data_IF_698562755112
#
_entry.id   IF_698562755112
#
_cell.length_a   1.000
_cell.length_b   1.000
_cell.length_c   1.000
_cell.angle_alpha   90.00
_cell.angle_beta   90.00
_cell.angle_gamma   90.00
#
_symmetry.space_group_name_H-M   'P 1'
#
loop_
_entity.id
_entity.type
_entity.pdbx_description
1 polymer ?
#
# COMPACT_ATOMS: atom_id res chain seq x y z
N UNK A 1 -9.64 0.77 -12.77
CA UNK A 1 -9.61 -0.82 -12.50
C UNK A 1 -9.89 -1.15 -13.99
N UNK A 2 -11.12 -1.02 -15.04
CA UNK A 2 -11.64 -1.56 -15.88
C UNK A 2 -10.65 -1.59 -17.18
N UNK A 3 -9.85 -0.93 -17.59
CA UNK A 3 -8.98 -0.44 -18.34
C UNK A 3 -7.76 -1.78 -18.25
N UNK A 4 -7.45 -2.00 -17.10
CA UNK A 4 -6.27 -2.91 -16.74
C UNK A 4 -7.32 -4.18 -17.20
N UNK A 5 -8.33 -4.83 -16.77
CA UNK A 5 -8.94 -5.79 -16.37
C UNK A 5 -9.35 -6.04 -18.32
N UNK A 6 -9.70 -4.83 -19.23
CA UNK A 6 -10.08 -4.86 -20.70
C UNK A 6 -8.50 -5.59 -21.29
N UNK A 7 -7.60 -5.29 -21.12
CA UNK A 7 -6.15 -4.94 -21.64
C UNK A 7 -5.72 -6.41 -21.04
N UNK A 8 -5.98 -7.28 -20.04
CA UNK A 8 -5.52 -8.27 -19.44
C UNK A 8 -6.54 -9.46 -20.71
N UNK A 9 -7.54 -8.87 -20.53
CA UNK A 9 -8.47 -10.31 -21.27
C UNK A 9 -7.94 -10.34 -22.96
N UNK A 10 -7.68 -9.14 -23.18
CA UNK A 10 -7.09 -8.91 -24.96
C UNK A 10 -5.79 -9.68 -24.65
N UNK A 11 -4.67 -9.05 -23.43
CA UNK A 11 -3.38 -9.78 -23.94
C UNK A 11 -3.19 -10.76 -23.53
N UNK A 12 -3.82 -11.93 -22.48
CA UNK A 12 -4.10 -13.36 -22.34
C UNK A 12 -4.69 -13.95 -23.53
N UNK A 13 -5.67 -13.85 -24.16
CA UNK A 13 -6.50 -14.24 -25.44
C UNK A 13 -5.46 -14.65 -26.47
N UNK A 14 -4.37 -13.15 -26.69
CA UNK A 14 -3.66 -13.09 -27.99
C UNK A 14 -2.56 -14.02 -27.21
N UNK A 15 -1.92 -14.36 -26.27
CA UNK A 15 -0.47 -14.72 -26.33
C UNK A 15 -0.28 -15.85 -25.30
N UNK A 16 -1.75 -15.98 -24.46
CA UNK A 16 -1.54 -17.35 -23.35
C UNK A 16 -2.85 -18.80 -23.77
N UNK A 17 -3.00 -18.72 -25.22
CA UNK A 17 -3.45 -19.93 -26.02
C UNK A 17 -2.45 -21.42 -26.34
N UNK A 18 -2.59 -22.22 -25.72
CA UNK A 18 -1.42 -22.74 -26.51
C UNK A 18 -1.92 -23.56 -27.62
N UNK A 19 -0.95 -24.16 -28.72
CA UNK A 19 -0.67 -24.43 -29.70
C UNK A 19 -2.23 -25.61 -30.15
N UNK A 20 -2.93 -26.26 -29.13
CA UNK A 20 -4.17 -26.90 -28.71
C UNK A 20 -5.12 -26.37 -28.42
N UNK A 21 -5.04 -25.05 -28.56
CA UNK A 21 -6.30 -24.58 -27.98
C UNK A 21 -6.45 -24.02 -26.72
N UNK A 22 -5.92 -24.78 -25.81
CA UNK A 22 -6.25 -24.69 -24.26
C UNK A 22 -5.63 -23.39 -23.81
N UNK A 23 -6.81 -22.87 -22.84
CA UNK A 23 -6.48 -21.72 -22.22
C UNK A 23 -5.40 -21.87 -20.93
N UNK A 24 -3.72 -21.81 -20.89
CA UNK A 24 -3.76 -21.40 -19.79
C UNK A 24 -3.60 -20.61 -18.36
N UNK A 25 -4.79 -19.59 -18.56
CA UNK A 25 -5.39 -18.87 -17.92
C UNK A 25 -6.83 -18.44 -17.49
N UNK A 26 -7.62 -17.74 -16.65
CA UNK A 26 -8.88 -18.05 -16.28
C UNK A 26 -9.08 -16.46 -16.12
N UNK A 27 -10.32 -15.53 -16.96
CA UNK A 27 -10.55 -14.39 -16.51
C UNK A 27 -11.93 -14.55 -16.35
N UNK A 28 -12.22 -14.25 -14.96
CA UNK A 28 -13.74 -14.73 -14.55
C UNK A 28 -14.63 -12.99 -13.92
N UNK A 29 -15.53 -13.01 -14.59
CA UNK A 29 -16.40 -11.61 -14.07
C UNK A 29 -16.96 -12.47 -12.67
N UNK A 30 -16.63 -11.58 -11.78
CA UNK A 30 -17.31 -11.95 -10.41
C UNK A 30 -18.80 -11.11 -9.90
N UNK A 31 -19.37 -10.94 -9.28
CA UNK A 31 -20.78 -10.52 -8.80
C UNK A 31 -20.45 -8.81 -8.24
N UNK A 32 -19.24 -8.90 -7.59
CA UNK A 32 -18.91 -7.70 -6.72
C UNK A 32 -17.60 -8.54 -6.21
N UNK A 33 -17.11 -7.16 -5.56
CA UNK A 33 -15.22 -6.99 -4.89
C UNK A 33 -15.65 -8.49 -4.01
N UNK A 34 -16.55 -8.52 -3.09
CA UNK A 34 -16.22 -9.63 -2.37
C UNK A 34 -16.06 -10.92 -2.93
N UNK A 35 -17.08 -11.12 -3.45
CA UNK A 35 -17.21 -12.75 -4.48
C UNK A 35 -15.66 -12.44 -5.39
N UNK A 36 -14.81 -11.38 -5.55
CA UNK A 36 -13.82 -11.37 -7.16
C UNK A 36 -12.63 -11.87 -5.70
N UNK A 37 -12.54 -11.47 -4.76
CA UNK A 37 -11.11 -11.33 -3.58
C UNK A 37 -11.66 -12.43 -3.03
N UNK A 38 -12.60 -13.25 -2.88
CA UNK A 38 -13.09 -14.69 -2.21
C UNK A 38 -12.48 -15.50 -3.73
N UNK A 39 -12.54 -15.33 -5.07
CA UNK A 39 -12.11 -16.45 -5.61
C UNK A 39 -10.85 -16.35 -6.05
N UNK A 40 -9.73 -14.56 -5.74
CA UNK A 40 -8.62 -14.52 -5.84
C UNK A 40 -7.79 -16.00 -4.68
N UNK A 41 -8.55 -15.76 -2.94
CA UNK A 41 -7.79 -16.12 -1.99
C UNK A 41 -7.72 -17.64 -2.31
N UNK A 42 -9.04 -17.85 -2.92
CA UNK A 42 -9.50 -19.67 -3.75
C UNK A 42 -8.76 -20.31 -4.44
N UNK A 43 -8.22 -19.08 -5.39
CA UNK A 43 -7.42 -20.08 -6.99
C UNK A 43 -5.83 -19.71 -6.23
N UNK A 44 -5.18 -19.20 -5.10
CA UNK A 44 -4.57 -18.66 -4.72
C UNK A 44 -4.53 -19.86 -3.68
N UNK A 45 -5.04 -20.44 -3.06
CA UNK A 45 -4.55 -21.77 -1.68
C UNK A 45 -4.84 -22.49 -2.52
N UNK A 46 -5.45 -22.99 -4.03
CA UNK A 46 -5.49 -24.28 -4.61
C UNK A 46 -4.15 -24.15 -5.71
N UNK A 47 -2.96 -22.79 -5.60
CA UNK A 47 -2.08 -22.83 -5.93
C UNK A 47 -2.00 -21.86 -7.50
N UNK A 48 -2.84 -21.29 -7.71
CA UNK A 48 -2.85 -20.22 -8.89
C UNK A 48 -2.42 -19.09 -8.33
N UNK A 49 -1.74 -18.53 -9.01
CA UNK A 49 -1.24 -17.06 -8.98
C UNK A 49 -2.45 -16.36 -9.80
N UNK A 50 -3.22 -15.21 -8.70
CA UNK A 50 -4.69 -15.04 -9.22
C UNK A 50 -4.02 -13.44 -8.43
N UNK A 51 -5.17 -12.64 -9.28
CA UNK A 51 -5.05 -11.14 -8.60
C UNK A 51 -6.54 -10.44 -9.21
N UNK A 52 -7.21 -9.05 -8.10
CA UNK A 52 -7.88 -8.70 -9.25
C UNK A 52 -7.54 -7.59 -8.71
N UNK A 53 -8.24 -6.76 -9.11
CA UNK A 53 -8.62 -4.71 -9.82
C UNK A 53 -9.36 -3.82 -9.01
N UNK A 54 -9.56 -2.65 -8.48
CA UNK A 54 -10.10 -2.40 -7.68
C UNK A 54 -9.93 -0.96 -7.68
N UNK A 55 -10.62 -0.35 -6.61
CA UNK A 55 -10.52 1.35 -6.20
C UNK A 55 -10.85 1.34 -4.60
N UNK A 56 -10.53 2.42 -3.78
CA UNK A 56 -10.82 2.39 -2.68
C UNK A 56 -12.27 2.04 -1.94
N UNK A 57 -12.93 2.18 -2.50
CA UNK A 57 -14.71 1.44 -2.26
C UNK A 57 -14.82 0.32 -2.43
N UNK A 58 -14.12 -0.47 -3.30
CA UNK A 58 -13.81 -2.06 -3.58
C UNK A 58 -12.96 -2.46 -2.58
N UNK A 59 -11.93 -1.98 -2.55
CA UNK A 59 -11.18 -2.28 -1.15
C UNK A 59 -11.84 -2.24 0.11
N UNK A 60 -12.46 -1.30 0.73
CA UNK A 60 -13.79 -1.96 2.19
C UNK A 60 -14.47 -2.45 1.66
N UNK A 61 -14.73 -2.93 0.82
CA UNK A 61 -16.02 -4.18 0.83
C UNK A 61 -14.66 -5.56 0.80
N UNK A 62 -13.94 -5.82 0.74
CA UNK A 62 -12.76 -6.88 0.69
C UNK A 62 -12.29 -7.12 2.21
N UNK A 63 -12.72 -5.94 2.42
CA UNK A 63 -11.72 -5.99 4.16
C UNK A 63 -11.95 -7.54 4.96
N UNK A 64 -12.82 -8.33 5.17
CA UNK A 64 -12.63 -9.64 5.89
C UNK A 64 -11.93 -10.38 5.29
N UNK A 65 -12.31 -10.76 4.11
CA UNK A 65 -11.50 -11.85 3.17
C UNK A 65 -10.04 -11.28 3.37
N UNK A 66 -9.88 -10.18 3.28
CA UNK A 66 -8.53 -9.99 3.42
C UNK A 66 -7.77 -10.53 4.61
N UNK A 67 -8.39 -10.13 5.56
CA UNK A 67 -8.26 -10.69 6.83
C UNK A 67 -8.24 -12.43 7.83
N UNK A 68 -9.24 -12.62 6.26
CA UNK A 68 -9.09 -14.10 6.55
C UNK A 68 -7.71 -14.32 5.69
N UNK A 69 -7.66 -13.99 4.72
CA UNK A 69 -6.37 -13.79 3.75
C UNK A 69 -4.94 -14.11 4.34
N UNK A 70 -5.25 -13.02 5.11
CA UNK A 70 -3.78 -12.60 6.45
C UNK A 70 -3.79 -13.98 7.26
N UNK A 71 -4.65 -14.01 8.03
CA UNK A 71 -4.52 -15.41 8.83
C UNK A 71 -4.52 -16.73 8.91
N UNK A 72 -5.26 -17.22 7.67
CA UNK A 72 -4.86 -17.87 7.49
C UNK A 72 -3.98 -18.54 6.18
N UNK A 73 -3.23 -17.64 5.78
CA UNK A 73 -2.12 -17.42 5.32
C UNK A 73 -2.15 -17.82 3.96
N UNK A 74 -3.35 -17.04 2.63
CA UNK A 74 -3.53 -17.54 1.69
C UNK A 74 -2.67 -16.49 0.58
N UNK A 75 -2.22 -16.86 -0.48
CA UNK A 75 -1.91 -15.81 -1.29
C UNK A 75 -2.82 -15.17 -2.54
N UNK A 76 -2.55 -13.63 -2.90
CA UNK A 76 -3.28 -12.53 -3.65
C UNK A 76 -2.96 -12.25 -3.49
N UNK A 77 -3.37 -11.02 -4.70
CA UNK A 77 -2.89 -9.94 -5.71
C UNK A 77 -4.15 -8.63 -5.63
N UNK A 78 -4.10 -7.84 -4.54
CA UNK A 78 -5.05 -6.98 -5.51
C UNK A 78 -4.48 -5.39 -5.76
N UNK A 79 -4.42 -4.99 -6.80
CA UNK A 79 -4.39 -3.51 -7.14
C UNK A 79 -5.40 -2.46 -7.11
N UNK A 80 -5.35 -1.70 -6.29
CA UNK A 80 -5.84 -0.57 -6.01
C UNK A 80 -5.35 0.48 -6.66
N UNK A 81 -6.59 1.21 -7.61
CA UNK A 81 -6.34 2.07 -8.26
C UNK A 81 -6.91 3.17 -7.52
N UNK A 82 -6.01 3.63 -6.86
CA UNK A 82 -6.45 4.90 -5.65
C UNK A 82 -7.17 6.02 -6.50
N UNK A 83 -8.14 6.91 -6.42
CA UNK A 83 -8.79 8.10 -6.70
C UNK A 83 -9.71 8.41 -5.38
N UNK A 84 -10.25 9.79 -5.39
CA UNK A 84 -10.73 10.85 -4.69
C UNK A 84 -12.21 9.84 -3.97
N UNK A 85 -11.96 9.85 -2.76
CA UNK A 85 -12.62 9.76 -1.89
C UNK A 85 -13.54 10.62 -0.32
N UNK A 86 -14.13 10.38 0.26
CA UNK A 86 -14.59 8.98 0.47
C UNK A 86 -15.58 8.74 -0.09
N UNK A 87 -16.52 7.31 -0.07
CA UNK A 87 -17.31 6.71 -0.70
C UNK A 87 -17.08 6.55 -2.42
N UNK A 88 -17.81 7.03 -3.36
CA UNK A 88 -17.62 6.72 -4.77
C UNK A 88 -16.73 8.30 -5.40
N UNK A 89 -16.91 9.22 -4.34
CA UNK A 89 -15.92 10.44 -4.42
C UNK A 89 -16.25 11.31 -5.72
N UNK A 90 -14.84 11.58 -6.08
CA UNK A 90 -14.97 12.02 -7.90
C UNK A 90 -14.38 10.58 -8.77
N UNK A 91 -14.80 9.64 -9.32
CA UNK A 91 -14.33 8.58 -10.01
C UNK A 91 -13.40 8.91 -11.19
N UNK A 92 -13.08 10.21 -11.32
CA UNK A 92 -12.04 10.46 -12.53
C UNK A 92 -10.77 11.17 -11.94
N UNK A 93 -10.71 11.09 -10.46
CA UNK A 93 -9.87 11.86 -10.15
C UNK A 93 -9.14 11.74 -9.33
N UNK A 94 -7.64 12.27 -9.59
CA UNK A 94 -6.58 11.40 -8.61
C UNK A 94 -6.19 11.81 -7.17
N UNK A 95 -5.93 11.03 -6.76
CA UNK A 95 -5.30 10.95 -4.83
C UNK A 95 -5.19 9.83 -4.65
N UNK A 96 -4.27 9.95 -3.33
CA UNK A 96 -3.33 8.70 -2.59
C UNK A 96 -4.38 8.40 -1.37
N UNK A 97 -5.36 8.57 -1.08
CA UNK A 97 -6.43 8.32 -0.23
C UNK A 97 -6.70 6.88 0.97
N UNK A 98 -5.81 5.82 0.52
CA UNK A 98 -6.55 4.49 0.81
C UNK A 98 -5.11 3.97 1.50
N UNK A 99 -4.11 4.71 1.41
CA UNK A 99 -2.89 4.28 2.07
C UNK A 99 -2.62 3.10 4.07
N UNK A 100 -3.36 4.06 4.84
CA UNK A 100 -4.08 3.95 6.09
C UNK A 100 -4.59 2.44 5.84
N UNK A 101 -5.74 2.93 5.18
CA UNK A 101 -6.88 1.33 4.84
C UNK A 101 -6.28 0.07 4.80
N UNK A 102 -5.50 0.07 3.63
CA UNK A 102 -4.53 -0.95 3.03
C UNK A 102 -3.17 -1.23 3.37
N UNK A 103 -2.73 -0.19 4.95
CA UNK A 103 -1.45 -1.03 5.24
C UNK A 103 -2.13 -1.95 6.20
N UNK A 104 -3.37 -1.62 6.95
CA UNK A 104 -3.86 -2.74 8.01
C UNK A 104 -5.17 -3.30 7.76
N UNK A 105 -5.56 -3.52 6.18
CA UNK A 105 -7.37 -3.28 6.22
C UNK A 105 -7.29 -4.67 7.05
N UNK A 106 -8.52 -4.89 7.58
CA UNK A 106 -9.49 -5.81 8.14
C UNK A 106 -9.71 -5.35 9.76
N UNK A 107 -9.96 -6.48 10.08
CA UNK A 107 -9.88 -6.04 11.95
C UNK A 107 -9.03 -7.03 12.68
N UNK A 108 -8.71 -6.55 14.10
CA UNK A 108 -7.25 -7.15 14.99
C UNK A 108 -5.64 -6.41 14.36
N UNK A 109 -5.17 -7.29 14.25
CA UNK A 109 -3.65 -6.75 14.72
C UNK A 109 -3.61 -7.50 13.14
N UNK A 110 -3.73 -6.62 11.98
CA UNK A 110 -3.04 -6.91 10.67
C UNK A 110 -2.12 -6.17 10.15
N UNK A 111 -1.42 -6.57 9.29
CA UNK A 111 -0.47 -5.79 8.21
C UNK A 111 -0.33 -6.40 7.03
N UNK A 112 0.24 -5.54 5.88
CA UNK A 112 0.16 -5.85 4.61
C UNK A 112 1.22 -5.66 3.29
N UNK A 113 1.75 -6.27 3.11
CA UNK A 113 2.58 -6.13 1.81
C UNK A 113 2.23 -5.02 1.32
N UNK A 114 2.75 -3.79 0.61
CA UNK A 114 1.87 -2.67 -0.17
C UNK A 114 3.07 -2.46 -1.07
N UNK A 115 3.35 -2.16 -2.18
CA UNK A 115 3.84 -1.88 -3.48
C UNK A 115 2.81 -1.01 -3.97
N UNK A 116 4.08 0.46 -4.06
CA UNK A 116 3.86 1.88 -4.52
C UNK A 116 4.20 2.29 -6.12
N UNK A 117 3.78 1.27 -7.38
CA UNK A 117 4.45 2.30 -8.40
C UNK A 117 4.53 3.67 -8.31
N UNK A 118 5.66 4.38 -9.11
CA UNK A 118 5.52 6.08 -9.43
C UNK A 118 5.37 5.58 -11.07
N UNK A 119 5.43 4.77 -12.03
CA UNK A 119 5.70 4.79 -13.24
C UNK A 119 4.55 3.67 -13.87
N UNK A 120 4.75 3.75 -15.14
CA UNK A 120 4.15 2.67 -16.11
C UNK A 120 5.45 1.67 -16.29
N UNK A 121 6.79 1.63 -15.87
CA UNK A 121 7.89 0.56 -15.62
C UNK A 121 7.65 -0.45 -14.05
N UNK A 122 7.44 0.78 -12.98
CA UNK A 122 7.61 0.22 -11.98
C UNK A 122 5.87 -0.51 -12.10
N UNK A 123 4.66 -0.38 -12.62
CA UNK A 123 3.54 -1.06 -12.76
C UNK A 123 3.87 -2.20 -13.45
N UNK A 124 4.73 -2.19 -14.69
CA UNK A 124 5.53 -3.31 -15.26
C UNK A 124 5.77 -4.72 -14.18
N UNK A 125 6.83 -4.39 -13.68
CA UNK A 125 8.01 -5.01 -12.35
C UNK A 125 6.92 -5.47 -11.35
N UNK A 126 6.00 -4.84 -11.06
CA UNK A 126 5.19 -5.15 -10.31
C UNK A 126 4.33 -6.00 -9.94
N UNK A 127 3.85 -5.96 -11.16
CA UNK A 127 3.13 -7.33 -12.22
C UNK A 127 3.34 -8.37 -11.93
N UNK A 128 4.59 -8.58 -11.76
CA UNK A 128 5.43 -10.21 -11.26
C UNK A 128 5.61 -10.26 -9.87
N UNK A 129 6.10 -9.28 -9.23
CA UNK A 129 7.07 -9.16 -7.95
C UNK A 129 6.09 -9.39 -6.99
N UNK A 130 4.62 -8.73 -7.04
CA UNK A 130 3.59 -8.74 -6.21
C UNK A 130 3.14 -10.56 -5.86
N UNK A 131 3.16 -10.82 -6.99
CA UNK A 131 2.71 -12.46 -7.13
C UNK A 131 4.00 -13.17 -6.49
N UNK A 132 4.66 -12.78 -7.14
CA UNK A 132 5.96 -13.78 -6.12
C UNK A 132 5.90 -13.13 -4.77
N UNK A 133 5.75 -12.40 -4.23
CA UNK A 133 5.82 -12.10 -3.02
C UNK A 133 4.69 -12.27 -1.98
N UNK A 134 3.29 -12.76 -2.98
CA UNK A 134 2.18 -13.38 -2.26
C UNK A 134 2.28 -14.93 -2.17
N UNK A 135 3.01 -15.24 -2.76
CA UNK A 135 3.78 -16.61 -2.67
C UNK A 135 5.12 -16.98 -1.54
N UNK A 136 5.94 -16.24 -1.49
CA UNK A 136 6.73 -16.05 -0.82
C UNK A 136 6.53 -15.64 0.85
N UNK A 137 5.60 -14.82 0.88
CA UNK A 137 5.19 -14.67 2.45
C UNK A 137 3.78 -15.34 2.69
N UNK A 138 3.18 -15.84 1.47
CA UNK A 138 1.57 -16.87 1.45
C UNK A 138 0.39 -15.74 2.50
N UNK A 139 0.42 -14.50 1.44
CA UNK A 139 -0.18 -13.57 2.20
C UNK A 139 -0.61 -12.46 1.00
N UNK A 140 -2.22 -11.92 1.33
CA UNK A 140 -2.45 -10.85 0.45
C UNK A 140 -1.43 -9.55 0.04
N UNK A 141 -1.23 -9.30 -1.36
CA UNK A 141 -0.30 -8.16 -1.33
C UNK A 141 -1.15 -6.85 -2.36
N UNK A 142 -0.60 -5.92 -2.05
CA UNK A 142 -1.47 -4.81 -2.45
C UNK A 142 -0.76 -4.05 -3.48
N UNK A 143 -1.05 -3.78 -4.86
CA UNK A 143 -0.27 -2.67 -5.29
C UNK A 143 -1.23 -1.56 -5.57
N UNK A 144 -0.59 -0.33 -4.93
CA UNK A 144 -1.31 1.08 -4.58
C UNK A 144 -0.80 1.74 -5.49
N UNK A 145 -1.93 1.92 -6.93
CA UNK A 145 -1.42 3.32 -7.73
C UNK A 145 -2.33 4.04 -7.57
N UNK A 146 -2.33 4.65 -8.46
CA UNK A 146 -3.52 5.94 -8.96
C UNK A 146 -4.34 6.31 -9.97
N UNK A 147 -5.12 7.09 -10.19
CA UNK A 147 -5.56 7.62 -11.54
C UNK A 147 -4.52 8.46 -12.63
N UNK A 148 -3.84 8.51 -11.96
CA UNK A 148 -3.04 9.41 -12.43
C UNK A 148 -1.86 8.63 -13.69
N UNK A 149 -1.23 7.59 -13.35
CA UNK A 149 -0.88 6.28 -14.20
C UNK A 149 -2.10 5.94 -14.85
N UNK A 150 -3.29 5.51 -13.96
CA UNK A 150 -4.14 4.51 -14.56
C UNK A 150 -4.96 5.78 -15.48
N UNK A 151 -5.09 6.90 -15.93
CA UNK A 151 -5.91 7.46 -16.80
C UNK A 151 -5.20 7.99 -18.21
N UNK A 152 -3.58 8.92 -17.82
CA UNK A 152 -3.11 9.23 -18.51
C UNK A 152 -1.96 8.84 -19.41
N UNK A 153 -1.90 9.01 -20.48
CA UNK A 153 -0.96 8.56 -21.59
C UNK A 153 0.59 9.01 -20.48
N UNK A 154 1.54 8.07 -20.40
CA UNK A 154 2.86 8.23 -19.76
C UNK A 154 3.93 7.24 -20.91
N UNK A 155 5.00 8.32 -21.23
CA UNK A 155 6.16 7.85 -21.74
C UNK A 155 6.81 6.73 -20.74
N UNK A 156 7.15 5.52 -21.44
CA UNK A 156 8.32 4.26 -20.87
C UNK A 156 9.45 4.07 -21.71
N UNK A 157 10.54 3.36 -21.22
CA UNK A 157 11.63 2.65 -21.73
C UNK A 157 10.53 1.34 -21.99
N UNK A 158 11.21 1.12 -23.39
CA UNK A 158 10.75 -0.89 -23.60
C UNK A 158 10.67 -1.84 -22.40
N UNK A 159 9.39 -2.69 -22.09
CA UNK A 159 9.66 -3.59 -21.32
C UNK A 159 10.60 -4.42 -21.19
N UNK A 160 11.14 -5.09 -20.43
CA UNK A 160 12.01 -6.34 -20.47
C UNK A 160 11.23 -7.33 -19.64
N UNK A 161 11.46 -8.22 -20.32
CA UNK A 161 11.06 -9.82 -19.84
C UNK A 161 11.53 -10.39 -18.37
N UNK A 162 11.25 -10.41 -17.35
CA UNK A 162 12.27 -10.63 -16.15
C UNK A 162 13.31 -12.42 -16.63
N UNK A 163 14.13 -12.22 -16.83
CA UNK A 163 14.60 -13.63 -16.69
C UNK A 163 14.28 -14.49 -16.07
N UNK A 164 14.14 -14.00 -14.24
CA UNK A 164 13.82 -15.26 -13.41
C UNK A 164 12.76 -15.47 -13.41
N UNK A 165 13.16 -16.67 -12.97
CA UNK A 165 11.82 -17.54 -12.98
C UNK A 165 10.59 -17.10 -11.42
N UNK A 166 9.18 -18.11 -11.91
CA UNK A 166 8.56 -17.43 -10.74
C UNK A 166 9.12 -18.05 -9.42
N UNK A 167 8.75 -17.22 -8.52
CA UNK A 167 8.71 -17.68 -7.01
C UNK A 167 7.74 -18.33 -6.02
N UNK A 168 7.56 -19.53 -6.05
CA UNK A 168 6.60 -20.57 -5.10
C UNK A 168 6.47 -20.14 -3.75
N UNK A 169 7.97 -19.70 -3.14
CA UNK A 169 8.22 -19.63 -1.75
C UNK A 169 8.20 -20.97 -1.56
N UNK A 170 7.35 -21.37 0.02
CA UNK A 170 7.91 -22.64 0.36
C UNK A 170 6.90 -23.68 0.10
N UNK A 171 6.64 -24.20 -0.97
CA UNK A 171 6.34 -25.82 -1.27
C UNK A 171 6.81 -27.12 -0.81
N UNK A 172 6.40 -27.72 -0.37
CA UNK A 172 6.60 -29.31 -0.23
C UNK A 172 6.69 -30.28 -0.83
N UNK A 173 6.58 -30.52 -2.20
CA UNK A 173 6.74 -31.75 -2.74
C UNK A 173 6.19 -33.05 -1.98
N UNK A 174 6.21 -33.75 -2.58
CA UNK A 174 5.77 -35.51 -2.47
C UNK A 174 7.18 -36.10 -1.41
N UNK A 175 8.28 -35.84 -1.94
CA UNK A 175 9.75 -35.94 -2.33
C UNK A 175 10.14 -35.58 -0.45
N UNK A 176 10.14 -34.70 -0.13
CA UNK A 176 10.35 -33.76 0.64
C UNK A 176 9.07 -33.89 1.79
N UNK A 177 7.79 -34.32 1.38
CA UNK A 177 7.11 -34.88 2.56
C UNK A 177 7.29 -36.18 3.01
N UNK A 178 7.93 -37.32 2.10
CA UNK A 178 8.53 -38.58 2.19
C UNK A 178 9.84 -38.59 3.01
N UNK A 179 10.34 -37.33 3.20
CA UNK A 179 11.95 -37.18 4.01
C UNK A 179 11.69 -36.54 5.66
N UNK A 180 10.53 -36.03 5.43
CA UNK A 180 9.91 -35.63 6.78
C UNK A 180 9.26 -36.63 7.52
N UNK A 181 8.85 -37.89 6.91
CA UNK A 181 8.12 -39.09 7.58
C UNK A 181 7.05 -38.67 8.50
N UNK A 182 6.28 -37.35 8.13
CA UNK A 182 5.04 -36.95 8.52
C UNK A 182 5.08 -35.84 9.47
N UNK A 183 5.88 -35.53 9.53
CA UNK A 183 7.14 -34.31 10.48
C UNK A 183 6.39 -33.01 9.86
N UNK A 184 5.26 -32.39 10.00
CA UNK A 184 5.31 -31.40 9.48
C UNK A 184 4.18 -30.60 10.11
N UNK A 185 3.90 -29.35 10.03
CA UNK A 185 3.05 -28.44 10.47
C UNK A 185 2.84 -27.39 9.96
N UNK A 186 1.24 -26.89 9.23
CA UNK A 186 1.06 -26.10 8.06
C UNK A 186 1.32 -24.84 8.60
N UNK A 187 1.79 -24.12 9.65
CA UNK A 187 1.65 -23.19 10.77
C UNK A 187 3.23 -22.79 11.69
N UNK A 188 4.04 -24.62 11.53
CA UNK A 188 5.01 -24.86 12.01
C UNK A 188 6.45 -23.65 11.35
N UNK A 189 6.97 -22.40 12.14
CA UNK A 189 7.73 -21.77 11.88
C UNK A 189 9.41 -22.86 11.99
N UNK A 190 9.80 -23.54 10.67
CA UNK A 190 10.78 -24.22 11.18
C UNK A 190 12.26 -23.78 11.09
N UNK A 191 12.60 -22.20 10.35
CA UNK A 191 13.62 -21.98 10.47
C UNK A 191 13.64 -20.32 10.79
N UNK A 192 12.56 -19.77 11.91
CA UNK A 192 12.41 -18.73 12.46
C UNK A 192 12.45 -17.22 11.54
N UNK A 193 11.86 -17.48 9.82
CA UNK A 193 11.76 -16.51 9.12
C UNK A 193 10.30 -15.80 9.60
N UNK A 194 9.26 -16.81 10.08
CA UNK A 194 7.53 -16.47 10.34
C UNK A 194 7.02 -17.15 9.50
N UNK A 195 7.75 -17.42 7.98
CA UNK A 195 7.07 -17.97 6.79
C UNK A 195 6.98 -19.28 6.88
N UNK A 196 5.89 -20.23 7.50
CA UNK A 196 5.90 -21.76 7.29
C UNK A 196 5.49 -22.15 5.95
N UNK A 197 5.61 -23.27 5.75
CA UNK A 197 5.99 -24.16 4.69
C UNK A 197 3.98 -24.83 4.71
N UNK A 198 3.60 -24.85 2.82
CA UNK A 198 2.63 -25.56 3.05
C UNK A 198 2.54 -26.16 1.58
N UNK A 199 1.67 -27.36 1.66
CA UNK A 199 1.14 -28.18 0.24
C UNK A 199 0.34 -27.82 -0.65
N UNK A 200 0.26 -27.80 -2.04
CA UNK A 200 -0.77 -27.18 -2.70
C UNK A 200 -1.31 -28.52 -2.64
N UNK A 201 -3.34 -28.29 -3.25
CA UNK A 201 -3.89 -29.34 -3.67
C UNK A 201 -3.14 -30.40 -4.87
N UNK A 202 -3.59 -31.70 -4.73
CA UNK A 202 -2.83 -32.37 -5.74
C UNK A 202 -1.61 -32.88 -5.98
N UNK A 203 -0.93 -32.64 -4.54
CA UNK A 203 -0.16 -32.62 -3.67
C UNK A 203 -0.29 -34.06 -3.55
N UNK A 204 0.36 -35.45 -4.42
CA UNK A 204 -0.12 -37.14 -4.21
C UNK A 204 0.95 -37.60 -2.83
N UNK A 205 0.43 -37.45 -1.89
CA UNK A 205 0.99 -37.64 -0.30
C UNK A 205 -0.17 -37.94 0.62
N UNK A 206 -0.16 -38.63 1.42
CA UNK A 206 -0.97 -38.84 2.41
C UNK A 206 -1.00 -38.04 3.74
N UNK A 207 -0.05 -37.15 3.52
CA UNK A 207 0.05 -35.77 4.81
C UNK A 207 -0.16 -34.68 4.01
N UNK A 208 -0.31 -34.56 2.89
CA UNK A 208 -0.46 -33.14 1.86
C UNK A 208 -1.67 -32.39 2.48
N UNK A 209 -2.44 -33.12 2.70
CA UNK A 209 -4.03 -32.52 3.37
C UNK A 209 -4.04 -31.52 5.16
N UNK A 210 -4.37 -30.69 4.86
CA UNK A 210 -4.40 -29.89 5.89
C UNK A 210 -5.85 -29.08 5.82
N UNK A 211 -5.95 -28.53 6.95
CA UNK A 211 -7.52 -27.37 7.13
C UNK A 211 -6.91 -26.25 6.68
N UNK A 212 -7.25 -25.42 5.94
CA UNK A 212 -6.83 -23.77 6.06
C UNK A 212 -7.87 -23.14 7.11
N UNK A 213 -7.52 -22.33 8.17
CA UNK A 213 -8.20 -21.99 9.35
C UNK A 213 -8.21 -20.11 9.02
N UNK A 214 -9.16 -19.96 9.16
CA UNK A 214 -9.80 -17.90 9.40
C UNK A 214 -10.18 -18.16 11.09
N UNK A 215 -9.97 -19.28 12.03
CA UNK A 215 -10.13 -19.78 13.13
C UNK A 215 -8.93 -19.78 14.07
N UNK A 216 -8.73 -19.97 15.61
CA UNK A 216 -7.76 -20.01 16.27
C UNK A 216 -7.48 -21.39 15.82
N UNK A 217 -5.39 -21.43 15.83
CA UNK A 217 -5.44 -22.61 15.19
C UNK A 217 -4.13 -23.10 15.84
N UNK A 218 -3.33 -24.62 15.93
CA UNK A 218 -2.03 -24.52 16.50
C UNK A 218 -1.46 -24.71 15.42
N UNK A 219 -0.06 -25.36 15.53
CA UNK A 219 0.97 -25.14 14.96
C UNK A 219 0.70 -26.09 13.17
N UNK A 220 -0.06 -27.08 13.66
CA UNK A 220 -0.43 -28.21 12.34
C UNK A 220 -1.62 -27.72 11.98
N UNK A 221 -2.49 -26.40 12.26
CA UNK A 221 -3.57 -26.23 11.66
C UNK A 221 -4.72 -26.63 12.43
N UNK A 222 -5.00 -27.27 13.78
CA UNK A 222 -6.03 -27.83 14.02
C UNK A 222 -6.39 -26.67 15.26
N UNK A 223 -8.01 -27.01 15.07
CA UNK A 223 -9.06 -25.95 15.58
C UNK A 223 -8.26 -25.38 17.27
N UNK A 224 -7.88 -24.56 17.75
CA UNK A 224 -7.16 -24.12 19.40
C UNK A 224 -7.57 -22.67 19.60
N UNK A 225 -8.24 -22.43 20.69
CA UNK A 225 -8.45 -21.33 21.89
C UNK A 225 -8.02 -21.27 22.91
N UNK A 226 -6.30 -21.83 23.09
CA UNK A 226 -5.59 -21.54 24.11
C UNK A 226 -4.87 -20.53 23.61
N UNK A 227 -4.90 -19.65 24.76
CA UNK A 227 -4.22 -18.10 24.94
C UNK A 227 -2.33 -18.74 23.83
N UNK A 228 -1.75 -19.49 24.70
CA UNK A 228 -0.52 -19.42 24.06
C UNK A 228 -0.38 -19.77 22.59
N UNK A 229 -1.26 -20.83 21.92
CA UNK A 229 -1.22 -20.78 20.38
C UNK A 229 -1.69 -19.66 19.72
N UNK A 230 -2.49 -18.88 20.11
CA UNK A 230 -2.79 -17.51 19.58
C UNK A 230 -1.57 -16.73 19.84
N UNK A 231 -0.99 -16.74 20.92
CA UNK A 231 -0.18 -15.51 21.06
C UNK A 231 1.08 -15.67 19.96
N UNK A 232 1.83 -17.48 20.12
CA UNK A 232 2.30 -17.62 18.96
C UNK A 232 2.67 -17.40 17.59
N UNK A 233 1.09 -17.77 17.54
CA UNK A 233 1.11 -17.61 16.05
C UNK A 233 0.78 -15.82 15.90
N UNK A 234 0.32 -14.52 16.49
CA UNK A 234 0.64 -13.69 16.03
C UNK A 234 1.76 -13.37 16.23
N UNK A 235 2.65 -13.76 17.25
CA UNK A 235 4.20 -13.62 17.44
C UNK A 235 4.89 -13.73 16.16
N UNK A 236 4.29 -14.94 15.65
CA UNK A 236 5.50 -15.41 14.22
C UNK A 236 4.88 -14.91 12.85
N UNK A 237 3.27 -14.39 12.89
CA UNK A 237 2.97 -13.44 11.66
C UNK A 237 3.58 -12.12 11.55
N UNK A 238 3.94 -11.66 13.02
CA UNK A 238 4.68 -10.01 13.20
C UNK A 238 6.05 -10.18 12.75
N UNK A 239 6.50 -11.49 12.88
CA UNK A 239 7.51 -12.01 12.24
C UNK A 239 8.21 -12.04 10.89
N UNK A 240 7.12 -12.58 10.76
CA UNK A 240 7.04 -12.71 9.27
C UNK A 240 6.69 -11.66 7.91
N UNK A 241 6.55 -10.23 8.86
CA UNK A 241 6.33 -8.96 8.20
C UNK A 241 8.10 -8.12 8.45
N UNK A 242 8.56 -8.33 9.49
CA UNK A 242 10.28 -8.56 9.74
C UNK A 242 11.06 -8.71 8.82
N UNK A 243 10.49 -10.05 8.47
CA UNK A 243 11.41 -10.76 7.14
C UNK A 243 11.41 -10.20 5.80
N UNK A 244 10.21 -9.37 5.61
CA UNK A 244 9.40 -8.91 4.49
C UNK A 244 10.33 -7.63 4.38
N UNK A 245 10.76 -7.11 5.11
CA UNK A 245 11.45 -5.89 4.61
C UNK A 245 12.64 -6.16 3.92
N UNK A 246 13.33 -7.25 4.20
CA UNK A 246 14.21 -7.81 3.09
C UNK A 246 14.35 -7.87 1.88
N UNK A 247 12.82 -8.59 1.39
CA UNK A 247 12.03 -8.72 0.10
C UNK A 247 11.65 -7.70 -0.47
N UNK A 248 10.93 -6.62 0.04
CA UNK A 248 10.49 -5.43 -1.03
C UNK A 248 10.83 -4.78 -1.76
N UNK A 249 10.73 -3.81 -2.34
CA UNK A 249 11.36 -2.99 -3.08
C UNK A 249 11.87 -1.58 -2.34
N UNK A 250 13.54 -1.98 -1.73
CA UNK A 250 14.09 -0.64 -1.18
C UNK A 250 13.58 0.30 -1.87
N UNK A 251 13.56 1.93 -0.69
CA UNK A 251 13.18 2.79 -1.09
C UNK A 251 14.18 3.45 -2.16
N UNK A 252 14.17 4.50 -2.95
CA UNK A 252 15.13 5.18 -3.55
C UNK A 252 15.36 6.46 -2.29
N UNK A 253 16.95 6.19 -2.55
CA UNK A 253 17.34 7.27 -1.60
C UNK A 253 17.91 8.17 -2.07
N UNK A 254 18.43 9.55 -2.39
CA UNK A 254 19.01 10.84 -3.05
C UNK A 254 19.46 11.40 -1.35
N UNK A 255 20.60 11.58 -1.64
CA UNK A 255 21.56 12.13 0.12
C UNK A 255 22.26 13.45 -1.01
N UNK A 256 22.12 14.40 -0.10
CA UNK A 256 22.58 15.46 -0.94
C UNK A 256 23.57 16.21 0.54
N UNK A 257 25.13 16.40 -0.14
CA UNK A 257 25.83 16.89 1.27
C UNK A 257 25.29 18.20 1.84
N UNK A 258 25.59 18.15 2.82
CA UNK A 258 24.82 19.30 3.97
C UNK A 258 23.37 19.86 4.05
N UNK A 259 22.67 19.10 3.11
CA UNK A 259 21.22 19.55 3.06
C UNK A 259 20.62 19.05 4.11
N UNK A 260 19.90 19.74 5.17
CA UNK A 260 19.35 20.05 6.54
C UNK A 260 18.04 19.70 6.02
N UNK A 261 17.19 19.35 4.82
CA UNK A 261 16.02 19.31 4.60
C UNK A 261 16.03 18.21 3.56
N UNK A 262 15.25 16.88 4.13
CA UNK A 262 14.52 15.97 3.51
C UNK A 262 13.07 15.86 3.00
N UNK A 263 13.22 15.42 1.76
CA UNK A 263 11.51 14.99 1.34
C UNK A 263 11.35 13.64 1.27
N UNK A 264 10.45 12.90 1.96
CA UNK A 264 9.49 11.65 1.45
C UNK A 264 8.20 12.20 0.46
N UNK A 265 8.40 11.19 -0.59
CA UNK A 265 7.14 11.14 -1.43
C UNK A 265 7.08 9.51 -2.04
N UNK A 266 5.66 9.20 -2.71
CA UNK A 266 5.92 8.12 -2.71
C UNK A 266 4.63 8.00 -3.99
N UNK A 267 4.23 7.06 -4.98
CA UNK A 267 3.44 7.59 -6.20
C UNK A 267 3.93 8.25 -7.28
N UNK A 268 3.10 8.67 -7.87
CA UNK A 268 3.06 9.79 -9.03
C UNK A 268 3.30 10.98 -8.28
N UNK A 269 3.42 11.46 -6.96
CA UNK A 269 3.64 12.46 -6.17
C UNK A 269 5.38 12.83 -6.53
N UNK A 270 6.31 11.79 -6.98
CA UNK A 270 7.47 11.41 -7.76
C UNK A 270 7.81 12.81 -8.49
N UNK A 271 6.92 12.69 -9.76
CA UNK A 271 7.40 13.55 -10.34
C UNK A 271 7.38 15.12 -10.48
N UNK A 272 6.50 15.15 -9.38
CA UNK A 272 6.32 16.93 -9.31
C UNK A 272 7.49 17.17 -8.17
N UNK A 273 7.64 16.28 -7.53
CA UNK A 273 8.89 16.35 -6.09
C UNK A 273 10.05 16.70 -7.22
N UNK A 274 10.34 16.35 -7.88
CA UNK A 274 11.92 16.05 -8.39
C UNK A 274 11.95 17.64 -8.83
N UNK A 275 10.62 18.17 -9.76
CA UNK A 275 11.05 19.48 -10.58
C UNK A 275 11.43 19.84 -9.10
N UNK A 276 10.13 20.17 -8.18
CA UNK A 276 10.10 21.09 -7.35
C UNK A 276 11.37 20.90 -6.64
N UNK A 277 12.49 19.93 -6.17
CA UNK A 277 13.57 20.17 -5.96
C UNK A 277 14.31 21.04 -6.68
N UNK A 278 14.22 20.78 -7.95
CA UNK A 278 15.02 21.48 -9.22
C UNK A 278 15.10 23.36 -9.15
N UNK A 279 13.39 23.63 -8.47
CA UNK A 279 13.02 24.94 -8.46
C UNK A 279 14.05 25.27 -7.49
N UNK A 280 13.71 24.63 -6.33
CA UNK A 280 14.33 25.14 -4.90
C UNK A 280 15.47 25.43 -4.98
N UNK A 281 16.58 24.53 -5.22
CA UNK A 281 17.90 24.50 -5.95
C UNK A 281 18.21 25.66 -6.48
N UNK A 282 17.56 25.85 -8.00
CA UNK A 282 18.13 27.15 -9.00
C UNK A 282 17.13 28.76 -8.60
N UNK A 283 16.14 28.65 -8.41
CA UNK A 283 15.45 29.90 -7.42
C UNK A 283 16.07 30.02 -6.26
N UNK A 284 16.15 29.35 -5.46
CA UNK A 284 16.68 30.01 -3.64
C UNK A 284 18.06 29.27 -3.24
N UNK A 285 18.91 28.39 -3.42
CA UNK A 285 20.15 27.72 -3.87
C UNK A 285 19.89 26.53 -2.50
N UNK A 286 18.33 26.37 -2.12
CA UNK A 286 18.12 25.32 -1.10
C UNK A 286 18.26 23.72 -1.75
N UNK A 287 19.34 23.25 -1.08
CA UNK A 287 19.36 21.74 -1.55
C UNK A 287 18.58 20.97 -0.93
N UNK A 288 18.04 19.80 -1.02
CA UNK A 288 17.56 18.88 -0.48
C UNK A 288 17.48 17.45 -0.80
N UNK A 289 17.71 16.78 0.45
CA UNK A 289 17.89 15.08 0.14
C UNK A 289 16.45 14.68 -0.28
N UNK A 290 16.54 13.68 -0.89
CA UNK A 290 15.04 12.82 -1.37
C UNK A 290 15.21 11.19 -1.09
N UNK A 291 13.99 10.92 -0.20
CA UNK A 291 13.78 9.52 -0.34
C UNK A 291 12.34 9.31 -0.91
N UNK A 292 12.48 8.51 -1.91
CA UNK A 292 10.93 7.95 -2.38
C UNK A 292 10.58 6.51 -2.02
N UNK A 293 9.41 6.30 -1.09
CA UNK A 293 9.09 5.33 -0.62
C UNK A 293 8.15 4.33 -1.65
N UNK A 294 8.95 2.64 -2.05
CA UNK A 294 8.59 2.06 -2.84
C UNK A 294 7.37 0.97 -2.60
N UNK A 295 7.42 0.64 -1.32
CA UNK A 295 6.81 -0.68 -0.32
C UNK A 295 6.75 -0.52 1.22
N UNK A 296 5.34 -1.03 1.44
CA UNK A 296 5.54 -1.58 2.92
C UNK A 296 6.09 -2.93 3.22
N UNK A 297 6.25 -3.38 4.27
CA UNK A 297 6.65 -2.14 5.35
C UNK A 297 8.20 -1.62 5.10
N UNK A 298 8.21 -0.56 6.06
CA UNK A 298 9.37 0.24 5.85
C UNK A 298 10.68 -0.43 6.15
N UNK A 299 11.61 0.06 5.46
CA UNK A 299 13.22 -0.79 5.25
C UNK A 299 13.68 0.50 6.43
N UNK A 300 14.92 -0.11 7.57
CA UNK A 300 15.10 0.65 7.76
C UNK A 300 16.15 2.19 7.46
N UNK A 301 16.18 2.18 5.67
CA UNK A 301 16.95 3.02 4.69
C UNK A 301 16.21 4.35 5.12
N UNK A 302 14.77 3.95 5.42
CA UNK A 302 13.25 4.97 6.07
C UNK A 302 14.04 6.04 7.29
N UNK A 303 13.66 4.98 8.50
CA UNK A 303 14.53 5.06 10.05
C UNK A 303 16.07 6.32 9.21
N UNK A 304 17.23 5.96 9.24
CA UNK A 304 18.06 6.43 9.36
C UNK A 304 18.13 7.98 8.08
N UNK A 305 17.29 7.37 7.04
CA UNK A 305 17.07 8.52 6.56
C UNK A 305 16.51 10.21 7.09
N UNK A 306 15.28 9.58 7.87
CA UNK A 306 14.77 10.52 8.98
C UNK A 306 15.78 11.31 10.00
N UNK A 307 16.56 10.32 10.51
CA UNK A 307 17.72 10.66 11.62
C UNK A 307 18.67 11.38 11.07
N UNK A 308 19.05 11.87 10.06
CA UNK A 308 20.26 12.39 9.22
C UNK A 308 19.90 14.00 8.98
N UNK A 309 17.73 13.98 8.89
CA UNK A 309 17.82 15.22 8.05
C UNK A 309 17.38 16.25 9.70
N UNK A 310 17.17 17.71 9.81
CA UNK A 310 16.34 18.53 10.78
C UNK A 310 14.97 18.35 10.49
N UNK A 311 14.76 18.16 9.33
CA UNK A 311 13.26 18.37 8.92
C UNK A 311 13.60 17.53 7.73
N UNK A 312 12.01 16.46 7.77
CA UNK A 312 11.83 15.68 6.76
C UNK A 312 10.22 16.03 5.97
N UNK A 313 9.94 16.43 4.85
CA UNK A 313 8.74 16.99 4.37
C UNK A 313 8.72 15.68 3.39
N UNK A 314 7.17 15.25 3.81
CA UNK A 314 6.33 14.18 3.48
C UNK A 314 5.22 14.77 2.40
N UNK A 315 5.76 14.55 1.41
CA UNK A 315 4.37 14.79 0.36
C UNK A 315 3.55 14.20 -0.40
N UNK A 316 2.15 14.39 -0.16
CA UNK A 316 1.41 13.36 -0.40
C UNK A 316 0.09 13.85 -0.97
N UNK A 317 -0.52 13.51 -1.84
CA UNK A 317 -1.78 13.47 -2.71
C UNK A 317 -3.00 12.95 -1.51
N UNK A 318 -3.36 13.49 -0.49
CA UNK A 318 -4.43 13.33 0.78
C UNK A 318 -4.21 14.38 1.39
N UNK A 319 -5.49 14.79 2.23
CA UNK A 319 -5.96 15.71 2.86
C UNK A 319 -5.21 15.39 4.84
N UNK A 320 -4.99 14.32 4.70
CA UNK A 320 -4.39 13.75 6.30
C UNK A 320 -3.11 13.75 6.86
N UNK A 321 -2.96 13.59 5.59
CA UNK A 321 -1.25 13.15 5.37
C UNK A 321 -1.30 11.26 6.23
N UNK A 322 -1.44 10.25 5.46
CA UNK A 322 -2.01 9.33 6.09
C UNK A 322 -0.79 8.53 6.19
N UNK A 323 0.54 8.52 4.81
CA UNK A 323 2.12 8.24 4.98
C UNK A 323 2.72 9.06 5.84
N UNK A 324 2.70 9.90 6.58
CA UNK A 324 3.04 10.53 7.56
C UNK A 324 3.08 10.11 8.89
N UNK A 325 1.28 9.81 9.08
CA UNK A 325 1.02 9.33 10.34
C UNK A 325 1.69 7.62 10.56
N UNK A 326 2.03 6.68 9.57
CA UNK A 326 2.48 5.44 9.31
C UNK A 326 4.27 6.15 9.36
N UNK A 327 4.72 6.97 9.21
CA UNK A 327 5.98 7.15 9.30
C UNK A 327 6.14 7.78 10.93
N UNK A 328 5.64 8.08 11.42
CA UNK A 328 5.25 8.81 12.80
C UNK A 328 5.56 7.63 13.83
N UNK A 329 4.81 6.56 13.25
CA UNK A 329 4.70 5.52 13.95
C UNK A 329 6.10 5.01 14.04
N UNK A 330 6.68 4.24 12.48
CA UNK A 330 7.88 3.60 12.60
C UNK A 330 9.18 4.93 12.85
N UNK A 331 9.35 5.72 12.61
CA UNK A 331 10.64 6.90 13.60
C UNK A 331 9.86 7.83 14.67
N UNK A 332 9.50 6.84 15.73
CA UNK A 332 8.91 7.14 17.05
C UNK A 332 9.60 8.41 17.59
N UNK A 333 11.10 7.91 18.00
CA UNK A 333 12.13 9.51 18.07
C UNK A 333 12.50 10.45 17.58
N UNK A 334 12.68 10.36 16.16
CA UNK A 334 12.28 11.50 15.33
C UNK A 334 11.31 11.93 14.80
N UNK A 335 10.03 11.26 15.29
CA UNK A 335 8.74 12.03 14.73
C UNK A 335 8.55 13.11 14.25
N UNK A 336 8.87 14.20 15.40
CA UNK A 336 9.05 15.60 15.87
C UNK A 336 9.45 16.46 14.23
N UNK A 337 10.32 15.73 13.28
CA UNK A 337 11.44 16.13 12.43
C UNK A 337 10.21 16.47 11.15
N UNK A 338 9.17 15.05 11.54
CA UNK A 338 8.20 15.31 10.01
C UNK A 338 7.24 16.30 9.87
N UNK A 339 7.05 16.57 8.81
CA UNK A 339 6.00 18.30 8.54
C UNK A 339 5.60 17.28 7.06
N UNK A 340 4.21 18.25 6.94
CA UNK A 340 3.35 17.72 6.15
C UNK A 340 3.38 18.63 5.13
N UNK A 341 3.72 17.87 3.66
CA UNK A 341 2.81 18.76 2.62
C UNK A 341 1.92 18.53 1.90
N UNK A 342 0.50 18.79 2.10
CA UNK A 342 -0.50 18.13 1.61
C UNK A 342 -1.53 18.83 -0.02
N UNK A 343 -1.72 18.07 -1.30
CA UNK A 343 -2.01 18.50 -2.22
C UNK A 343 -3.30 17.53 -2.31
N UNK A 344 -4.92 18.00 -2.17
CA UNK A 344 -6.31 17.21 -2.13
C UNK A 344 -7.22 17.49 -3.10
N UNK A 345 -6.66 18.07 -4.40
CA UNK A 345 -7.61 18.64 -5.08
C UNK A 345 -8.44 17.79 -6.06
N UNK A 346 -7.50 16.72 -6.34
CA UNK A 346 -8.10 15.22 -6.97
C UNK A 346 -7.60 15.73 -8.59
N UNK A 347 -6.83 16.78 -8.45
CA UNK A 347 -6.03 16.84 -9.40
C UNK A 347 -4.66 16.21 -9.76
N UNK A 348 -3.69 15.77 -10.46
CA UNK A 348 -2.55 15.59 -10.37
C UNK A 348 -1.38 16.83 -9.24
N UNK A 349 -0.68 16.13 -8.80
CA UNK A 349 0.07 17.01 -8.07
C UNK A 349 1.19 18.25 -8.88
N UNK A 350 1.41 19.47 -8.74
CA UNK A 350 2.18 20.24 -9.29
C UNK A 350 3.10 20.94 -8.59
N UNK A 351 4.70 20.77 -9.55
CA UNK A 351 5.61 21.20 -8.51
C UNK A 351 5.54 23.09 -7.82
N UNK A 352 5.22 23.37 -8.49
CA UNK A 352 5.06 24.78 -7.42
C UNK A 352 4.17 24.41 -6.62
N UNK A 353 3.42 24.29 -6.65
CA UNK A 353 2.50 24.06 -5.34
C UNK A 353 3.24 23.25 -4.02
N UNK A 354 4.26 22.32 -4.34
CA UNK A 354 5.25 22.12 -3.33
C UNK A 354 6.02 22.74 -3.13
N UNK A 355 6.70 23.30 -4.38
CA UNK A 355 7.87 24.63 -3.63
C UNK A 355 7.45 25.50 -2.91
N UNK A 356 6.19 26.28 -3.06
CA UNK A 356 5.48 27.47 -2.36
C UNK A 356 5.06 27.15 -0.97
N UNK A 357 4.67 26.08 -1.16
CA UNK A 357 4.33 25.49 0.12
C UNK A 357 5.61 25.21 1.31
N UNK A 358 6.95 24.86 0.75
CA UNK A 358 8.05 24.43 1.30
C UNK A 358 8.66 25.49 1.95
N UNK A 359 8.59 27.20 1.12
CA UNK A 359 9.19 28.47 1.43
C UNK A 359 8.55 29.19 2.22
N UNK A 360 6.84 28.90 2.54
CA UNK A 360 5.92 29.62 3.37
C UNK A 360 6.54 28.93 4.40
N UNK A 361 6.55 27.04 4.57
CA UNK A 361 6.49 26.59 5.90
C UNK A 361 7.98 27.33 6.65
N UNK A 362 8.84 27.03 5.71
CA UNK A 362 10.41 27.38 6.60
C UNK A 362 10.37 28.98 7.03
N UNK A 363 9.70 30.11 6.20
CA UNK A 363 9.86 31.60 6.43
C UNK A 363 9.15 31.23 7.81
N UNK A 364 8.17 30.44 8.21
CA UNK A 364 7.51 30.70 9.20
C UNK A 364 8.38 30.10 10.76
N UNK A 365 9.77 28.99 10.19
CA UNK A 365 10.37 28.79 11.42
C UNK A 365 11.30 29.44 11.48
N UNK A 366 11.71 30.58 10.37
CA UNK A 366 12.96 31.54 10.90
C UNK A 366 12.27 32.55 11.42
N UNK A 367 11.42 32.74 11.52
CA UNK A 367 10.89 34.32 12.21
C UNK A 367 10.48 33.39 13.79
N UNK A 368 11.47 34.31 15.24
CA UNK A 368 11.11 33.87 15.80
C UNK A 368 9.43 34.11 16.80
N UNK A 369 8.63 32.94 16.83
CA UNK A 369 8.04 33.34 17.65
C UNK A 369 7.79 34.08 18.53
N UNK A 370 6.71 35.16 18.39
CA UNK A 370 6.57 35.82 19.69
C UNK A 370 5.87 34.87 20.37
N UNK A 371 6.66 35.09 21.68
CA UNK A 371 6.00 34.36 22.89
C UNK A 371 4.53 34.83 23.17
N UNK A 372 3.67 34.26 22.76
CA UNK A 372 2.09 34.49 23.05
C UNK A 372 1.85 33.93 24.56
N UNK A 373 1.98 34.62 25.62
CA UNK A 373 1.41 34.17 26.91
C UNK A 373 0.38 34.25 26.12
N UNK A 374 -0.48 33.29 25.91
CA UNK A 374 -2.20 32.63 26.04
C UNK A 374 -2.44 32.77 27.27
N UNK A 375 -2.92 33.91 27.74
CA UNK A 375 -3.95 34.07 28.87
C UNK A 375 -5.17 32.69 28.48
N UNK A 376 -5.13 31.50 29.12
CA UNK A 376 -6.13 30.67 28.82
C UNK A 376 -7.46 31.49 29.39
N UNK A 377 -8.21 31.94 28.68
CA UNK A 377 -9.33 32.68 28.91
C UNK A 377 -10.84 31.24 28.37
N UNK A 378 -11.03 30.34 29.45
CA UNK A 378 -12.31 29.48 29.07
C UNK A 378 -13.21 29.75 28.09
N UNK A 379 -13.10 28.96 26.87
CA UNK A 379 -14.05 28.88 25.88
C UNK A 379 -15.73 29.10 26.46
N UNK A 380 -16.26 30.39 26.37
CA UNK A 380 -17.51 30.24 26.11
C UNK A 380 -18.02 29.15 24.99
N UNK A 381 -18.74 28.56 25.64
CA UNK A 381 -19.52 27.72 24.57
C UNK A 381 -20.21 28.58 23.55
N UNK A 382 -19.59 28.01 22.41
CA UNK A 382 -20.95 29.18 21.24
C UNK A 382 -21.86 28.60 21.10
N UNK A 383 -23.43 29.38 21.59
CA UNK A 383 -24.78 28.67 21.29
C UNK A 383 -24.38 28.00 19.51
N UNK A 384 -24.76 26.73 19.78
CA UNK A 384 -25.61 25.65 18.35
C UNK A 384 -26.35 26.61 18.07
N UNK A 385 -26.07 27.43 16.33
CA UNK A 385 -27.10 27.93 15.69
C UNK A 385 -28.23 27.25 14.92
N UNK A 386 -29.22 27.65 15.41
CA UNK A 386 -30.42 27.09 14.85
C UNK A 386 -30.65 26.87 13.48
N UNK A 387 -31.04 25.59 13.03
CA UNK A 387 -30.93 25.50 11.48
C UNK A 387 -31.88 26.71 10.86
N UNK A 388 -32.71 27.37 11.10
CA UNK A 388 -33.51 28.45 11.00
C UNK A 388 -33.11 29.62 10.52
N UNK A 389 -31.83 29.87 11.55
CA UNK A 389 -30.93 30.88 11.38
C UNK A 389 -29.88 30.68 10.40
N UNK A 390 -29.40 29.36 10.26
CA UNK A 390 -28.00 29.55 9.57
C UNK A 390 -29.47 29.68 7.83
N UNK A 391 -30.13 29.28 7.38
CA UNK A 391 -31.37 29.23 6.23
C UNK A 391 -31.28 30.55 6.19
N UNK A 392 -31.72 31.93 7.02
CA UNK A 392 -32.24 32.91 6.95
C UNK A 392 -30.79 33.85 6.30
N UNK A 393 -29.78 33.41 6.83
CA UNK A 393 -28.73 34.29 6.25
C UNK A 393 -28.22 34.21 4.82
N UNK A 394 -28.43 32.83 3.93
CA UNK A 394 -28.59 32.66 2.90
C UNK A 394 -29.62 32.81 1.82
N UNK A 395 -30.37 33.50 1.93
CA UNK A 395 -31.31 34.53 1.42
C UNK A 395 -31.63 35.69 0.80
N UNK A 396 -30.04 36.33 0.84
CA UNK A 396 -30.03 37.74 0.29
C UNK A 396 -29.51 37.20 -1.44
N UNK A 397 -30.27 37.57 -2.53
CA UNK A 397 -29.63 37.92 -3.61
C UNK A 397 -28.98 38.65 -4.33
N UNK A 398 -27.35 37.79 -4.69
CA UNK A 398 -26.45 39.16 -5.02
C UNK A 398 -26.85 39.27 -6.13
N UNK A 399 -26.67 41.38 -6.59
CA UNK A 399 -27.14 41.52 -7.90
C UNK A 399 -26.56 41.04 -8.77
N UNK A 400 -27.03 40.76 -9.91
CA UNK A 400 -26.32 40.41 -11.02
C UNK A 400 -25.51 41.75 -11.69
N UNK A 401 -24.37 41.41 -11.85
CA UNK A 401 -23.73 42.21 -12.84
C UNK A 401 -24.17 42.58 -14.06
N UNK A 402 -24.90 42.92 -14.76
CA UNK A 402 -25.21 43.19 -16.17
C UNK A 402 -23.50 43.89 -16.74
N UNK A 403 -23.23 43.35 -17.36
CA UNK A 403 -23.05 43.17 -19.01
C UNK A 403 -21.75 41.84 -19.54
#
# INVERSE_FOLDING_TARGET
>A
SSSLCESLIEYMRRFRIEEDGRANFAIVQAEDELAAVGMVLGAGWAGARSMTSTAGPGVSLMAEFIGLGYYAEIPGVIWDIQRVGPSTGLPTRTAQGDVNQVASLSHGDTQHIVLIPNSVGECYDYGSEALDLAEMFQTPVFVLSDLDLGMNNWMSDPFVYPEKGIQRGKVLSKELLDSLGGKWGRYADVDGDGVPWRTLPGTDHPDAAYFTRGSGHDTSGRYSERPEDYKANLDRLARKFETAKDFVPKPVVEIRDQARIGFIAYGTTHWALEESRHQLQTERGIETSYLRLRALPFTDEVKRFVAMHDRVYVVEQNRDGQMADLLRLEVANDQHKLRKILHYTGLPCDARTITDALLQMEATIELPQPLLLVRAEAPMARPVPSYASLVNNNTKPQPRAED
#
